data_IF_904194965496
#
_entry.id   IF_904194965496
#
_cell.length_a   1.000
_cell.length_b   1.000
_cell.length_c   1.000
_cell.angle_alpha   90.00
_cell.angle_beta   90.00
_cell.angle_gamma   90.00
#
_symmetry.space_group_name_H-M   'P 1'
#
loop_
_entity.id
_entity.type
_entity.pdbx_description
1 polymer ?
#
# COMPACT_ATOMS: atom_id res chain seq x y z
N UNK A 1 -4.39 23.21 42.72
CA UNK A 1 -3.54 23.71 41.62
C UNK A 1 -2.57 22.24 42.15
N UNK A 2 -1.97 21.92 40.88
CA UNK A 2 -0.56 20.99 40.89
C UNK A 2 -1.54 19.17 40.03
N UNK A 3 -1.79 19.30 38.71
CA UNK A 3 -0.74 18.85 37.66
C UNK A 3 -0.58 17.49 38.00
N UNK A 4 -0.78 16.59 37.09
CA UNK A 4 -0.55 15.15 37.31
C UNK A 4 -1.61 14.88 35.71
N UNK A 5 -1.06 14.97 34.44
CA UNK A 5 -0.19 13.25 34.17
C UNK A 5 0.57 14.05 33.01
N UNK A 6 2.14 14.09 33.52
CA UNK A 6 3.26 14.30 32.39
C UNK A 6 3.26 12.33 31.78
N UNK A 7 2.12 12.43 30.95
CA UNK A 7 1.95 11.69 29.64
C UNK A 7 2.98 12.04 28.85
N UNK A 8 4.17 11.44 28.40
CA UNK A 8 5.26 12.15 27.62
C UNK A 8 4.12 11.37 26.64
N UNK A 9 3.42 12.36 25.44
CA UNK A 9 2.56 12.50 24.34
C UNK A 9 3.65 12.79 23.51
N UNK A 10 5.14 11.89 23.12
CA UNK A 10 5.88 12.33 22.13
C UNK A 10 5.14 12.93 21.28
N UNK A 11 5.09 13.92 20.48
CA UNK A 11 4.88 15.22 19.53
C UNK A 11 5.93 15.19 18.40
N UNK A 12 5.49 14.80 17.68
CA UNK A 12 6.63 15.31 16.60
C UNK A 12 5.63 16.03 15.19
N UNK A 13 6.39 17.31 14.97
CA UNK A 13 5.70 18.23 13.75
C UNK A 13 6.26 17.41 12.57
N UNK A 14 5.45 17.27 11.68
CA UNK A 14 5.11 16.74 10.33
C UNK A 14 4.56 17.96 9.29
N UNK A 15 5.26 17.77 8.23
CA UNK A 15 4.03 17.93 7.06
C UNK A 15 3.13 17.65 6.51
N UNK A 16 1.68 18.09 5.89
CA UNK A 16 1.09 17.84 5.68
C UNK A 16 1.39 17.72 4.07
N UNK A 17 0.84 16.90 3.19
CA UNK A 17 1.23 16.00 2.01
C UNK A 17 0.48 16.83 1.14
N UNK A 18 -0.72 17.50 1.76
CA UNK A 18 -1.85 18.17 0.73
C UNK A 18 -1.44 19.47 0.98
N UNK A 19 -1.22 20.15 2.03
CA UNK A 19 -1.47 21.90 2.11
C UNK A 19 0.24 22.39 2.04
N UNK A 20 1.04 21.18 2.86
CA UNK A 20 2.22 21.63 3.38
C UNK A 20 2.16 22.79 4.40
N UNK A 21 1.12 22.72 4.93
CA UNK A 21 1.46 23.01 6.57
C UNK A 21 2.11 22.12 7.48
N UNK A 22 2.75 23.11 9.10
CA UNK A 22 3.23 21.67 9.50
C UNK A 22 2.10 21.60 10.88
N UNK A 23 2.28 20.47 11.19
CA UNK A 23 0.78 19.88 11.98
C UNK A 23 2.04 19.23 13.15
N UNK A 24 1.93 19.43 14.46
CA UNK A 24 2.40 18.80 15.46
C UNK A 24 1.61 17.71 15.60
N UNK A 25 1.68 16.41 15.51
CA UNK A 25 1.10 15.52 16.18
C UNK A 25 1.39 14.34 16.81
N UNK A 26 0.71 13.84 17.61
CA UNK A 26 1.41 12.48 18.61
C UNK A 26 1.75 11.72 17.66
N UNK A 27 2.95 10.57 18.06
CA UNK A 27 3.56 9.26 17.51
C UNK A 27 2.52 8.50 17.81
N UNK A 28 2.15 8.40 18.58
CA UNK A 28 0.82 7.26 19.11
C UNK A 28 -0.52 7.61 18.14
N UNK A 29 -0.87 8.84 17.63
CA UNK A 29 -1.64 8.62 16.47
C UNK A 29 -1.70 7.95 15.45
N UNK A 30 -2.91 7.65 15.22
CA UNK A 30 -2.62 6.63 13.72
C UNK A 30 -3.09 7.41 12.92
N UNK A 31 -4.12 8.35 12.86
CA UNK A 31 -4.91 9.16 11.70
C UNK A 31 -5.17 10.31 12.14
N UNK A 32 -5.00 11.44 11.42
CA UNK A 32 -6.46 13.02 12.08
C UNK A 32 -6.29 14.29 11.28
N UNK A 33 -7.26 14.51 11.08
CA UNK A 33 -7.38 15.66 9.97
C UNK A 33 -6.64 16.66 11.03
N UNK A 34 -6.21 17.37 9.73
CA UNK A 34 -5.15 18.48 8.85
C UNK A 34 -5.90 19.48 9.36
N UNK A 35 -5.22 20.41 10.36
CA UNK A 35 -6.24 21.88 10.85
C UNK A 35 -5.98 22.72 9.66
N UNK A 36 -5.10 22.77 8.71
CA UNK A 36 -5.22 23.90 7.45
C UNK A 36 -6.09 23.70 6.57
N UNK A 37 -6.29 22.54 6.65
CA UNK A 37 -6.62 21.82 4.89
C UNK A 37 -8.03 20.79 5.70
N UNK A 38 -8.47 20.73 6.57
CA UNK A 38 -9.38 19.37 6.99
C UNK A 38 -9.06 18.38 6.50
N UNK A 39 -7.95 17.58 5.86
CA UNK A 39 -8.18 16.37 5.17
C UNK A 39 -7.54 15.64 6.25
N UNK A 40 -8.13 14.48 6.23
CA UNK A 40 -7.35 13.23 7.10
C UNK A 40 -6.04 13.12 6.46
N UNK A 41 -4.79 12.91 7.39
CA UNK A 41 -3.47 12.48 7.22
C UNK A 41 -3.29 11.22 8.22
N UNK A 42 -2.77 10.42 7.21
CA UNK A 42 -2.01 9.24 7.76
C UNK A 42 -0.92 9.48 8.50
N UNK A 43 -0.67 9.98 10.02
CA UNK A 43 0.42 10.09 10.61
C UNK A 43 1.47 9.04 10.65
N UNK A 44 0.89 7.71 10.49
CA UNK A 44 1.84 6.43 10.59
C UNK A 44 2.44 6.21 9.04
N UNK A 45 1.74 6.59 8.42
CA UNK A 45 2.77 7.00 6.73
C UNK A 45 3.34 7.92 6.50
N UNK A 46 3.12 8.78 7.55
CA UNK A 46 4.09 10.66 7.59
C UNK A 46 5.09 9.46 7.98
N UNK A 47 5.15 9.59 9.11
CA UNK A 47 6.00 9.32 10.65
C UNK A 47 7.38 8.37 10.38
N UNK A 48 6.52 7.07 9.41
CA UNK A 48 7.43 6.17 9.04
C UNK A 48 6.95 5.86 7.50
N UNK A 49 7.65 6.01 6.56
CA UNK A 49 7.44 5.76 5.57
C UNK A 49 7.86 4.66 4.80
N UNK A 50 8.30 3.78 5.64
CA UNK A 50 8.48 2.56 5.76
C UNK A 50 7.34 1.48 5.39
N UNK A 51 7.63 1.56 4.41
CA UNK A 51 7.13 0.08 3.30
C UNK A 51 5.88 0.02 2.85
N UNK A 52 4.36 0.99 2.94
CA UNK A 52 3.19 0.79 3.09
C UNK A 52 3.00 0.26 0.99
N UNK A 53 3.93 -0.03 0.47
CA UNK A 53 4.49 -0.42 -0.59
C UNK A 53 5.06 -2.70 -0.33
N UNK A 54 5.20 -3.03 0.39
CA UNK A 54 5.11 -4.08 0.61
C UNK A 54 3.84 -4.65 0.59
N UNK A 55 2.90 -4.29 -0.27
CA UNK A 55 1.85 -5.25 -0.40
C UNK A 55 2.65 -6.72 -0.64
N UNK A 56 2.70 -7.48 0.21
CA UNK A 56 2.79 -8.96 0.08
C UNK A 56 3.82 -9.07 -1.62
N UNK A 57 4.77 -9.28 -1.53
CA UNK A 57 5.46 -9.44 -2.25
C UNK A 57 5.23 -11.06 -3.01
N UNK A 58 4.05 -11.25 -3.61
CA UNK A 58 3.35 -12.01 -4.35
C UNK A 58 3.71 -11.85 -5.78
N UNK A 59 5.58 -13.09 -5.48
CA UNK A 59 6.20 -13.15 -6.80
C UNK A 59 5.15 -13.18 -7.85
N UNK A 60 5.72 -12.03 -9.23
CA UNK A 60 4.92 -12.10 -10.11
C UNK A 60 5.10 -12.67 -11.11
N UNK A 61 4.90 -13.53 -12.31
CA UNK A 61 5.44 -13.78 -13.33
C UNK A 61 4.88 -13.66 -14.58
N UNK A 62 5.71 -13.13 -15.84
CA UNK A 62 4.87 -12.70 -16.95
C UNK A 62 4.68 -14.30 -18.05
N UNK A 63 3.18 -14.32 -18.29
CA UNK A 63 3.46 -15.71 -19.02
C UNK A 63 2.71 -15.06 -20.48
N UNK A 64 2.87 -15.66 -21.35
CA UNK A 64 2.21 -15.67 -22.82
C UNK A 64 0.66 -16.62 -23.14
N UNK A 65 -0.39 -15.74 -23.21
CA UNK A 65 -1.65 -16.57 -22.99
C UNK A 65 -1.23 -17.15 -24.57
N UNK A 66 -2.15 -18.85 -24.31
CA UNK A 66 -1.60 -19.70 -25.79
C UNK A 66 -2.49 -19.63 -26.41
N UNK A 67 -3.59 -18.75 -26.35
CA UNK A 67 -4.44 -18.55 -27.14
C UNK A 67 -4.86 -16.96 -28.52
N UNK A 68 -4.32 -16.14 -27.53
CA UNK A 68 -4.22 -14.73 -28.15
C UNK A 68 -2.68 -14.39 -28.19
N UNK A 69 -1.94 -14.78 -27.76
CA UNK A 69 -0.62 -13.91 -27.60
C UNK A 69 -0.34 -13.05 -26.76
N UNK A 70 -1.38 -12.92 -25.96
CA UNK A 70 -1.32 -11.03 -25.11
C UNK A 70 -0.51 -11.73 -23.94
N UNK A 71 0.60 -10.42 -23.16
CA UNK A 71 0.96 -10.82 -21.96
C UNK A 71 0.16 -10.88 -21.36
N UNK A 72 0.58 -11.64 -19.67
CA UNK A 72 -0.24 -11.61 -18.60
C UNK A 72 0.83 -11.86 -17.60
N UNK A 73 0.56 -10.99 -16.55
CA UNK A 73 1.43 -11.41 -14.73
C UNK A 73 0.47 -11.86 -14.29
N UNK A 74 0.64 -12.62 -14.01
CA UNK A 74 0.45 -13.80 -12.73
C UNK A 74 1.13 -14.32 -11.31
N UNK A 75 0.44 -14.33 -10.49
CA UNK A 75 1.02 -15.22 -9.23
C UNK A 75 1.88 -16.12 -9.54
N UNK A 76 3.17 -16.59 -8.73
CA UNK A 76 3.69 -17.95 -9.08
C UNK A 76 3.31 -18.78 -8.38
N UNK A 77 2.51 -18.64 -7.44
CA UNK A 77 1.58 -19.83 -7.40
C UNK A 77 0.61 -20.08 -7.55
N UNK A 78 0.03 -19.30 -8.73
CA UNK A 78 -1.05 -19.22 -9.42
C UNK A 78 -1.25 -20.61 -9.77
N UNK A 79 -1.83 -21.43 -10.41
CA UNK A 79 -2.33 -22.82 -11.04
C UNK A 79 -2.99 -22.57 -11.88
N UNK A 80 -4.54 -21.16 -12.31
CA UNK A 80 -4.77 -21.21 -13.36
C UNK A 80 -5.55 -19.77 -13.54
N UNK A 81 -5.07 -18.56 -14.42
CA UNK A 81 -5.90 -17.72 -14.45
C UNK A 81 -6.43 -16.97 -15.73
N UNK A 82 -7.76 -16.42 -15.79
CA UNK A 82 -8.58 -16.00 -17.02
C UNK A 82 -7.85 -15.20 -17.45
N UNK A 83 -7.65 -15.02 -18.88
CA UNK A 83 -6.67 -14.27 -19.60
C UNK A 83 -7.82 -12.97 -19.55
N UNK A 84 -6.60 -11.77 -19.64
CA UNK A 84 -7.78 -10.57 -19.24
C UNK A 84 -7.88 -9.97 -21.01
N UNK A 85 -7.39 -10.73 -21.95
CA UNK A 85 -7.76 -10.15 -23.49
C UNK A 85 -8.47 -11.27 -24.12
N UNK A 86 -8.89 -12.17 -23.82
CA UNK A 86 -9.45 -13.43 -24.66
C UNK A 86 -10.44 -14.29 -23.68
N UNK A 87 -10.30 -13.69 -22.04
CA UNK A 87 -11.64 -14.12 -21.12
C UNK A 87 -11.33 -15.39 -21.20
N UNK A 88 -10.03 -16.42 -22.22
CA UNK A 88 -10.01 -17.59 -21.96
C UNK A 88 -9.20 -18.18 -20.32
N UNK A 89 -9.17 -19.68 -20.11
CA UNK A 89 -9.07 -19.75 -18.65
C UNK A 89 -7.34 -20.61 -19.14
N UNK A 90 -6.44 -19.95 -18.86
CA UNK A 90 -5.08 -20.37 -18.91
C UNK A 90 -4.61 -21.41 -17.72
N UNK A 91 -4.25 -22.38 -17.88
CA UNK A 91 -3.86 -23.01 -16.95
C UNK A 91 -2.28 -22.58 -16.93
N UNK A 92 -1.87 -22.35 -15.54
CA UNK A 92 -0.20 -22.19 -15.77
C UNK A 92 0.86 -23.08 -15.70
N UNK A 93 0.52 -24.18 -15.26
CA UNK A 93 1.33 -25.52 -15.53
C UNK A 93 1.92 -25.50 -17.15
N UNK A 94 0.85 -25.38 -17.93
CA UNK A 94 0.40 -26.12 -19.32
C UNK A 94 1.69 -24.89 -19.98
N UNK A 95 1.33 -23.73 -19.57
CA UNK A 95 2.57 -22.46 -19.94
C UNK A 95 3.82 -22.66 -20.00
N UNK A 96 3.90 -23.18 -18.69
CA UNK A 96 5.35 -22.96 -17.88
C UNK A 96 6.19 -24.76 -18.42
N UNK A 97 5.67 -25.87 -18.56
CA UNK A 97 6.27 -26.49 -19.07
C UNK A 97 5.78 -26.85 -20.89
N UNK A 98 6.47 -26.20 -21.54
CA UNK A 98 5.93 -26.51 -22.95
C UNK A 98 6.99 -27.43 -23.68
#
# INVERSE_FOLDING_TARGET
MSAKTSELSETRDIVCPYCNGNLTVSINCMSMPCSHCNKHIDIKAVLSPSAEKEKSSSKTRDIVCPYCNGNLTVSINCMSTPCSHCNKHINIKDVLSP
#
